data_IF_997119002734
#
_entry.id   IF_997119002734
#
_cell.length_a   1.000
_cell.length_b   1.000
_cell.length_c   1.000
_cell.angle_alpha   90.00
_cell.angle_beta   90.00
_cell.angle_gamma   90.00
#
_symmetry.space_group_name_H-M   'P 1'
#
loop_
_entity.id
_entity.type
_entity.pdbx_description
1 polymer ?
#
# COMPACT_ATOMS: atom_id res chain seq x y z
N UNK A 1 -20.53 -7.41 -35.25
CA UNK A 1 -21.38 -7.83 -36.87
C UNK A 1 -22.61 -7.59 -36.54
N UNK A 2 -23.98 -7.68 -35.18
CA UNK A 2 -24.69 -6.84 -34.80
C UNK A 2 -24.95 -5.60 -34.47
N UNK A 3 -23.31 -5.13 -33.85
CA UNK A 3 -23.44 -3.78 -33.49
C UNK A 3 -23.17 -2.72 -34.56
N UNK A 4 -22.54 -3.47 -35.36
CA UNK A 4 -22.07 -2.81 -36.60
C UNK A 4 -23.38 -2.04 -37.52
N UNK A 5 -24.51 -3.02 -37.76
CA UNK A 5 -25.51 -2.74 -37.83
C UNK A 5 -26.56 -1.71 -37.79
N UNK A 6 -26.83 -2.15 -36.42
CA UNK A 6 -27.13 -1.36 -35.89
C UNK A 6 -26.55 0.02 -35.01
N UNK A 7 -25.56 0.51 -35.06
CA UNK A 7 -25.04 1.59 -35.29
C UNK A 7 -24.58 2.46 -36.61
N UNK A 8 -25.33 1.68 -37.18
CA UNK A 8 -25.25 2.16 -39.21
C UNK A 8 -26.26 3.41 -39.38
N UNK A 9 -26.15 4.50 -39.80
CA UNK A 9 -26.65 5.93 -39.77
C UNK A 9 -27.79 5.48 -40.66
N UNK A 10 -27.87 5.08 -42.03
CA UNK A 10 -29.21 4.39 -42.63
C UNK A 10 -30.44 3.53 -41.32
N UNK A 11 -30.18 2.41 -40.74
CA UNK A 11 -30.80 1.93 -39.90
C UNK A 11 -31.78 2.94 -38.68
N UNK A 12 -30.56 4.26 -37.81
CA UNK A 12 -31.09 5.08 -36.84
C UNK A 12 -31.53 5.88 -37.57
N UNK A 13 -32.09 6.13 -38.78
CA UNK A 13 -32.67 7.24 -39.26
C UNK A 13 -34.11 6.64 -39.91
N UNK A 14 -34.60 5.57 -40.14
CA UNK A 14 -35.51 4.75 -40.56
C UNK A 14 -35.82 4.15 -39.64
N UNK A 15 -35.90 3.38 -38.73
CA UNK A 15 -36.44 3.13 -37.21
C UNK A 15 -35.87 3.36 -36.13
N UNK A 16 -35.63 4.77 -35.67
CA UNK A 16 -35.16 4.75 -34.28
C UNK A 16 -35.52 4.29 -33.02
N UNK A 17 -36.84 4.22 -33.08
CA UNK A 17 -37.87 3.31 -32.13
C UNK A 17 -37.13 2.10 -31.80
N UNK A 18 -37.03 1.26 -32.65
CA UNK A 18 -36.54 -0.23 -32.71
C UNK A 18 -35.41 -0.07 -32.59
N UNK A 19 -34.04 0.54 -32.71
CA UNK A 19 -32.73 0.71 -32.64
C UNK A 19 -33.10 0.87 -31.64
N UNK A 20 -33.40 1.96 -30.31
CA UNK A 20 -33.47 2.47 -29.02
C UNK A 20 -34.15 1.03 -27.90
N UNK A 21 -35.29 0.48 -28.94
CA UNK A 21 -35.51 -0.79 -27.85
C UNK A 21 -34.67 -1.55 -27.82
N UNK A 22 -33.83 -2.15 -28.95
CA UNK A 22 -33.33 -3.28 -28.96
C UNK A 22 -31.70 -2.47 -27.77
N UNK A 23 -31.34 -1.69 -28.25
CA UNK A 23 -30.11 -1.20 -27.44
C UNK A 23 -30.49 -0.73 -26.02
N UNK A 24 -31.67 -1.17 -25.46
CA UNK A 24 -32.52 -0.49 -24.31
C UNK A 24 -32.46 -2.64 -23.59
N UNK A 25 -33.27 -3.32 -24.72
CA UNK A 25 -32.38 -4.68 -24.26
C UNK A 25 -31.60 -5.30 -23.90
N UNK A 26 -30.75 -5.02 -25.24
CA UNK A 26 -29.69 -5.63 -24.99
C UNK A 26 -29.02 -4.80 -23.48
N UNK A 27 -28.64 -3.45 -23.00
CA UNK A 27 -28.34 -2.91 -21.81
C UNK A 27 -28.73 -3.69 -21.18
N UNK A 28 -30.06 -4.04 -20.81
CA UNK A 28 -30.33 -4.59 -19.66
C UNK A 28 -30.58 -6.03 -19.54
N UNK A 29 -30.81 -6.62 -20.28
CA UNK A 29 -30.69 -8.10 -20.72
C UNK A 29 -29.29 -9.09 -20.27
N UNK A 30 -28.42 -8.08 -21.30
CA UNK A 30 -26.98 -8.55 -21.78
C UNK A 30 -25.92 -7.38 -20.85
N UNK A 31 -25.63 -6.61 -20.95
CA UNK A 31 -24.58 -5.80 -20.35
C UNK A 31 -24.78 -5.77 -19.17
N UNK A 32 -25.71 -5.15 -18.53
CA UNK A 32 -25.80 -4.58 -17.16
C UNK A 32 -25.44 -6.15 -16.28
N UNK A 33 -26.47 -7.62 -16.71
CA UNK A 33 -25.80 -8.46 -16.13
C UNK A 33 -24.58 -9.33 -16.14
N UNK A 34 -24.04 -9.07 -17.27
CA UNK A 34 -22.69 -9.33 -17.73
C UNK A 34 -21.26 -8.59 -17.03
N UNK A 35 -21.98 -7.35 -16.75
CA UNK A 35 -21.01 -6.19 -16.50
C UNK A 35 -21.09 -6.23 -14.50
N UNK A 36 -22.36 -7.02 -14.10
CA UNK A 36 -22.17 -6.63 -12.66
C UNK A 36 -21.69 -8.11 -12.04
N UNK A 37 -21.54 -9.10 -13.34
CA UNK A 37 -20.94 -10.60 -12.98
C UNK A 37 -19.26 -10.51 -12.94
N UNK A 38 -18.71 -10.06 -13.94
CA UNK A 38 -18.01 -9.38 -14.25
C UNK A 38 -17.16 -8.28 -12.78
N UNK A 39 -18.20 -7.24 -12.23
CA UNK A 39 -17.46 -6.47 -11.49
C UNK A 39 -17.23 -7.57 -10.15
N UNK A 40 -18.50 -8.52 -9.82
CA UNK A 40 -18.54 -9.64 -8.75
C UNK A 40 -16.94 -10.12 -8.91
N UNK A 41 -16.83 -10.88 -9.99
CA UNK A 41 -15.70 -11.97 -10.36
C UNK A 41 -14.31 -10.81 -10.03
N UNK A 42 -14.22 -9.58 -10.46
CA UNK A 42 -13.27 -8.49 -10.10
C UNK A 42 -12.92 -8.53 -8.87
N UNK A 43 -13.72 -8.66 -8.27
CA UNK A 43 -13.86 -8.11 -6.23
C UNK A 43 -13.05 -9.31 -5.63
N UNK A 44 -13.78 -10.39 -6.15
CA UNK A 44 -13.72 -11.40 -5.50
C UNK A 44 -11.78 -12.19 -5.87
N UNK A 45 -11.33 -11.80 -7.23
CA UNK A 45 -10.05 -12.10 -7.60
C UNK A 45 -9.04 -11.32 -6.69
N UNK A 46 -9.30 -10.00 -6.80
CA UNK A 46 -8.92 -8.91 -6.10
C UNK A 46 -8.62 -8.86 -4.49
N UNK A 47 -9.60 -9.65 -3.97
CA UNK A 47 -9.20 -10.47 -2.54
C UNK A 47 -8.40 -11.18 -2.42
N UNK A 48 -8.81 -12.22 -3.53
CA UNK A 48 -7.49 -13.29 -3.50
C UNK A 48 -6.05 -12.94 -3.33
N UNK A 49 -6.28 -12.40 -4.41
CA UNK A 49 -4.53 -11.43 -4.31
C UNK A 49 -3.84 -10.77 -3.26
N UNK A 50 -5.36 -9.98 -3.01
CA UNK A 50 -4.50 -9.50 -1.29
C UNK A 50 -4.12 -10.32 -0.46
N UNK A 51 -5.05 -11.75 -0.14
CA UNK A 51 -4.86 -13.08 0.62
C UNK A 51 -3.43 -13.51 0.16
N UNK A 52 -3.01 -13.85 -0.89
CA UNK A 52 -2.40 -14.74 -1.55
C UNK A 52 -0.95 -13.82 -1.54
N UNK A 53 -0.70 -13.14 -2.50
CA UNK A 53 0.59 -12.01 -2.16
C UNK A 53 0.49 -10.69 -1.50
N UNK A 54 -0.24 -9.79 -1.15
CA UNK A 54 -0.36 -8.82 0.05
C UNK A 54 -0.24 -9.19 1.60
N UNK A 55 -0.85 -10.31 2.09
CA UNK A 55 -0.87 -10.13 3.61
C UNK A 55 0.41 -11.12 4.33
N UNK A 56 1.04 -11.92 3.03
CA UNK A 56 2.38 -12.43 3.35
C UNK A 56 3.13 -11.47 3.36
N UNK A 57 3.54 -10.53 2.46
CA UNK A 57 4.13 -9.18 2.11
C UNK A 57 4.03 -8.83 3.74
N UNK A 58 2.85 -8.06 4.13
CA UNK A 58 2.46 -7.56 5.33
C UNK A 58 3.24 -8.37 6.50
N UNK A 59 2.89 -9.60 6.59
CA UNK A 59 3.88 -10.55 7.40
C UNK A 59 5.26 -10.73 7.59
N UNK A 60 5.69 -10.34 6.70
CA UNK A 60 7.22 -9.87 6.71
C UNK A 60 7.77 -8.99 8.00
N UNK A 61 7.00 -7.69 8.06
CA UNK A 61 7.07 -7.01 8.86
C UNK A 61 6.41 -7.48 10.51
N UNK A 62 5.91 -8.29 10.68
CA UNK A 62 5.34 -9.02 11.92
C UNK A 62 6.19 -8.68 13.40
N UNK A 63 5.67 -7.74 14.44
CA UNK A 63 6.82 -7.74 15.68
C UNK A 63 6.99 -6.46 15.35
N UNK A 64 6.89 -5.81 14.36
CA UNK A 64 7.14 -4.40 14.12
C UNK A 64 7.19 -3.29 14.72
N UNK A 65 5.52 -3.32 15.26
CA UNK A 65 4.98 -2.48 16.33
C UNK A 65 5.22 -2.67 17.91
N UNK A 66 6.02 -3.74 17.66
CA UNK A 66 6.16 -4.72 19.18
C UNK A 66 8.16 -4.63 19.21
N UNK A 67 8.67 -3.42 18.45
CA UNK A 67 10.29 -3.98 18.76
C UNK A 67 10.60 -2.63 20.01
N UNK A 68 11.86 -3.56 20.56
CA UNK A 68 12.07 -2.68 22.24
C UNK A 68 12.07 -1.50 21.98
N UNK A 69 12.57 -0.73 20.88
CA UNK A 69 13.46 0.68 20.63
C UNK A 69 11.94 1.63 20.57
N UNK A 70 10.93 1.12 20.00
CA UNK A 70 9.75 1.73 20.05
C UNK A 70 9.13 1.92 21.69
N UNK A 71 9.44 0.87 23.13
CA UNK A 71 8.98 1.06 24.29
C UNK A 71 10.12 0.57 24.90
N UNK A 72 11.00 1.92 25.08
CA UNK A 72 12.09 1.95 26.44
C UNK A 72 11.21 1.75 27.54
N UNK A 73 11.19 1.05 28.31
CA UNK A 73 10.53 1.03 29.81
C UNK A 73 12.00 0.76 30.51
N UNK A 74 12.09 2.54 31.31
CA UNK A 74 13.43 1.93 32.41
C UNK A 74 13.10 0.77 33.30
N UNK A 75 13.85 -0.35 32.64
CA UNK A 75 14.70 -1.47 33.48
C UNK A 75 15.28 -0.98 34.46
N UNK A 76 14.85 -1.09 35.73
CA UNK A 76 15.95 -0.67 36.74
C UNK A 76 16.76 -2.06 36.80
N UNK A 77 18.37 -1.60 36.51
CA UNK A 77 19.32 -2.24 37.06
C UNK A 77 19.30 -3.69 36.06
N UNK A 78 19.67 -3.73 34.97
CA UNK A 78 19.97 -4.97 34.24
C UNK A 78 20.43 -4.86 33.09
N UNK A 79 21.29 -5.07 32.58
CA UNK A 79 22.09 -4.85 30.73
C UNK A 79 21.20 -5.26 30.12
N UNK A 80 20.35 -4.39 29.45
CA UNK A 80 19.94 -4.74 28.01
C UNK A 80 20.99 -4.52 26.80
N UNK A 81 21.41 -5.33 26.08
CA UNK A 81 22.45 -5.27 25.37
C UNK A 81 22.21 -4.05 24.13
N UNK A 82 22.70 -2.78 24.35
CA UNK A 82 22.61 -1.79 23.37
C UNK A 82 24.28 -2.16 22.82
N UNK A 83 24.22 -3.35 22.29
CA UNK A 83 25.56 -3.71 21.23
C UNK A 83 26.47 -1.83 20.84
N UNK A 84 26.98 -1.70 21.26
CA UNK A 84 28.00 -0.68 20.89
C UNK A 84 27.72 0.35 20.72
N UNK A 85 27.11 1.60 21.30
CA UNK A 85 27.19 3.23 21.08
C UNK A 85 28.76 3.21 20.74
N UNK A 86 28.84 3.26 19.42
CA UNK A 86 29.63 3.61 18.90
C UNK A 86 29.46 5.10 18.77
N UNK A 87 30.01 6.17 19.68
CA UNK A 87 30.25 7.78 19.33
C UNK A 87 29.20 8.48 18.18
N UNK A 88 28.51 9.67 18.91
CA UNK A 88 27.66 10.75 17.78
C UNK A 88 28.46 10.89 16.91
N UNK A 89 27.91 11.04 15.26
CA UNK A 89 28.12 12.15 13.93
C UNK A 89 26.83 11.59 13.18
N UNK A 90 26.17 12.32 12.57
CA UNK A 90 24.89 11.75 11.76
C UNK A 90 25.23 10.72 10.80
N UNK A 91 25.14 9.69 11.74
CA UNK A 91 25.45 7.91 10.87
C UNK A 91 24.07 7.99 10.01
N UNK A 92 23.90 7.57 9.15
CA UNK A 92 22.71 7.29 8.19
C UNK A 92 22.25 5.61 8.80
N UNK A 93 21.09 5.77 9.72
CA UNK A 93 20.78 4.64 10.52
C UNK A 93 20.40 3.83 9.24
N UNK A 94 20.70 2.48 9.21
CA UNK A 94 20.15 1.73 8.22
C UNK A 94 18.81 1.38 8.41
N UNK A 95 17.77 0.96 7.76
CA UNK A 95 16.34 0.68 7.57
C UNK A 95 16.53 -0.77 8.83
N UNK A 96 15.16 -0.41 9.78
CA UNK A 96 15.41 -1.70 10.05
C UNK A 96 14.92 -3.16 9.38
N UNK A 97 15.81 -3.67 10.01
CA UNK A 97 15.38 -5.18 9.41
C UNK A 97 14.20 -6.10 8.63
N UNK A 98 13.09 -5.69 9.71
CA UNK A 98 12.07 -5.85 9.72
C UNK A 98 11.42 -5.21 8.45
N UNK A 99 11.31 -3.51 8.36
CA UNK A 99 11.03 -2.76 7.18
C UNK A 99 12.54 -3.27 5.61
N UNK A 100 13.12 -3.56 6.09
CA UNK A 100 14.11 -3.86 4.42
C UNK A 100 13.61 -5.22 4.45
N UNK A 101 13.38 -6.40 5.24
CA UNK A 101 12.48 -7.37 5.10
C UNK A 101 11.05 -7.16 3.83
N UNK A 102 10.18 -6.62 4.38
CA UNK A 102 9.04 -5.27 3.89
C UNK A 102 9.51 -4.77 2.99
N UNK A 103 10.40 -4.17 2.68
CA UNK A 103 10.71 -3.63 1.27
C UNK A 103 11.17 -4.58 0.17
N UNK A 104 11.92 -5.72 0.62
CA UNK A 104 12.41 -6.61 -0.36
C UNK A 104 11.46 -7.17 -1.03
N UNK A 105 10.55 -7.93 0.29
CA UNK A 105 9.23 -8.40 -0.03
C UNK A 105 8.28 -7.81 -1.23
N UNK A 106 7.98 -6.34 -1.43
CA UNK A 106 7.81 -5.82 -1.98
C UNK A 106 8.36 -5.58 -3.92
N UNK A 107 9.55 -5.76 -3.81
CA UNK A 107 10.00 -5.32 -4.62
C UNK A 107 9.83 -7.06 -5.56
N UNK A 108 9.52 -8.07 -4.45
CA UNK A 108 9.21 -9.31 -5.44
C UNK A 108 7.55 -10.02 -5.87
N UNK A 109 6.81 -8.81 -5.33
CA UNK A 109 5.47 -8.70 -5.88
C UNK A 109 5.38 -9.18 -7.48
N UNK A 110 5.69 -8.06 -8.25
CA UNK A 110 5.86 -8.33 -9.91
C UNK A 110 6.32 -9.93 -10.02
N UNK A 111 7.09 -10.29 -9.59
CA UNK A 111 7.45 -12.01 -9.72
C UNK A 111 6.45 -12.72 -9.29
N UNK A 112 5.74 -12.47 -7.71
CA UNK A 112 4.75 -13.59 -7.38
C UNK A 112 3.36 -13.18 -8.34
N UNK A 113 3.44 -12.04 -8.90
CA UNK A 113 1.95 -11.96 -9.99
C UNK A 113 2.45 -12.75 -11.42
N UNK A 114 3.51 -12.15 -11.87
CA UNK A 114 3.80 -13.21 -13.15
C UNK A 114 3.83 -14.81 -12.90
N UNK A 115 3.97 -15.43 -11.84
CA UNK A 115 4.45 -17.03 -10.83
C UNK A 115 2.58 -16.99 -11.26
N UNK A 116 1.81 -16.16 -10.85
CA UNK A 116 0.34 -16.64 -10.64
C UNK A 116 -0.36 -16.23 -12.44
N UNK A 117 0.27 -15.59 -12.96
CA UNK A 117 -0.29 -15.10 -14.55
C UNK A 117 0.11 -17.05 -15.60
N UNK A 118 0.71 -17.71 -15.08
CA UNK A 118 0.47 -19.07 -15.26
C UNK A 118 1.31 -19.03 -17.30
N UNK A 119 2.38 -20.34 -17.18
CA UNK A 119 2.85 -20.65 -18.16
C UNK A 119 2.12 -20.90 -19.18
N UNK A 120 2.79 -20.41 -20.53
CA UNK A 120 1.60 -20.16 -22.22
C UNK A 120 0.98 -21.40 -22.97
N UNK A 121 0.29 -22.05 -21.70
CA UNK A 121 -0.29 -23.34 -22.69
C UNK A 121 -1.94 -22.50 -22.48
N UNK A 122 -1.91 -21.80 -23.67
CA UNK A 122 -3.88 -21.13 -24.54
C UNK A 122 -3.78 -19.97 -24.65
N UNK A 123 -2.68 -19.27 -24.48
CA UNK A 123 -3.08 -17.81 -24.87
C UNK A 123 -3.80 -17.48 -25.94
N UNK A 124 -5.14 -16.30 -25.56
CA UNK A 124 -6.05 -15.87 -26.15
C UNK A 124 -4.83 -14.34 -26.25
N UNK A 125 -4.24 -14.13 -27.83
CA UNK A 125 -3.17 -13.00 -28.03
C UNK A 125 -3.81 -11.45 -28.14
N UNK A 126 -5.45 -11.54 -28.38
CA UNK A 126 -5.80 -10.26 -27.73
C UNK A 126 -6.36 -9.65 -25.96
N UNK A 127 -6.44 -10.83 -25.63
CA UNK A 127 -6.58 -10.82 -24.21
C UNK A 127 -5.97 -10.31 -23.57
N UNK A 128 -4.50 -10.61 -23.77
CA UNK A 128 -2.84 -10.47 -23.20
C UNK A 128 -2.29 -8.87 -23.40
N UNK A 129 -2.83 -8.24 -24.58
CA UNK A 129 -2.28 -6.97 -24.87
C UNK A 129 -3.67 -6.44 -24.22
N UNK A 130 -4.86 -6.54 -24.01
CA UNK A 130 -5.35 -5.27 -22.79
C UNK A 130 -5.14 -5.71 -21.37
N UNK A 131 -4.87 -6.73 -21.09
CA UNK A 131 -4.30 -7.00 -19.69
C UNK A 131 -3.12 -6.54 -19.31
N UNK A 132 -2.02 -6.64 -20.21
CA UNK A 132 -0.51 -6.07 -19.99
C UNK A 132 -0.87 -4.34 -20.01
N UNK A 133 -1.78 -3.85 -20.25
CA UNK A 133 -2.27 -1.81 -20.19
C UNK A 133 -2.39 -2.14 -19.15
N UNK A 134 -3.61 -2.60 -18.46
CA UNK A 134 -3.96 -3.02 -17.12
C UNK A 134 -3.41 -3.20 -15.89
N UNK A 135 -2.65 -4.71 -16.63
CA UNK A 135 -2.03 -4.48 -15.28
C UNK A 135 -0.48 -3.84 -14.58
N UNK A 136 -0.37 -3.11 -14.97
CA UNK A 136 0.45 -1.73 -14.81
C UNK A 136 0.02 -1.09 -13.91
N UNK A 137 -1.22 -0.61 -14.01
CA UNK A 137 -2.18 0.06 -12.89
C UNK A 137 -2.33 -0.56 -11.93
N UNK A 138 -2.73 -1.87 -11.98
CA UNK A 138 -2.63 -3.11 -11.26
C UNK A 138 -1.94 -3.51 -10.09
N UNK A 139 -0.33 -3.56 -10.19
CA UNK A 139 0.37 -3.19 -10.12
C UNK A 139 0.36 -2.34 -8.91
N UNK A 140 0.64 -0.80 -9.55
CA UNK A 140 0.83 -0.04 -8.74
C UNK A 140 0.04 -0.13 -7.63
N UNK A 141 -1.98 -0.15 -7.79
CA UNK A 141 -2.58 -0.64 -6.53
C UNK A 141 -2.39 -1.52 -5.81
N UNK A 142 -1.76 -2.81 -5.99
CA UNK A 142 -1.50 -3.76 -5.48
C UNK A 142 -0.47 -3.49 -4.39
N UNK A 143 0.60 -2.59 -4.81
CA UNK A 143 1.73 -1.96 -4.17
C UNK A 143 1.77 -0.75 -3.21
N UNK A 144 0.56 -0.01 -3.28
CA UNK A 144 -0.25 1.20 -2.86
C UNK A 144 -0.58 0.24 -1.65
N UNK A 145 -1.58 -0.19 -2.12
CA UNK A 145 -2.30 -0.97 -1.16
C UNK A 145 -1.31 -1.67 0.31
N UNK A 146 -0.36 -2.89 -0.13
CA UNK A 146 0.77 -3.08 0.62
C UNK A 146 0.68 -2.38 1.50
N UNK A 147 1.42 -1.11 1.00
CA UNK A 147 1.95 -0.13 1.76
C UNK A 147 1.51 0.74 2.74
N UNK A 148 0.03 1.37 2.21
CA UNK A 148 -1.10 1.37 2.84
C UNK A 148 -1.08 0.75 3.95
N UNK A 149 -1.52 -1.04 3.81
CA UNK A 149 -1.62 -1.80 5.11
C UNK A 149 -0.54 -1.79 5.98
N UNK A 150 0.70 -1.88 5.37
CA UNK A 150 1.63 -1.37 6.64
C UNK A 150 1.67 -0.45 7.60
N UNK A 151 1.39 0.88 6.81
CA UNK A 151 1.57 1.97 7.72
C UNK A 151 -0.16 1.94 9.08
N UNK A 152 -1.22 1.41 8.39
CA UNK A 152 -2.58 1.36 9.28
C UNK A 152 -2.28 0.03 10.39
N UNK A 153 -1.86 -0.99 9.64
CA UNK A 153 -1.86 -2.71 10.55
C UNK A 153 -0.21 -2.39 11.53
N UNK A 154 0.47 -1.74 10.86
CA UNK A 154 1.89 -1.68 12.09
C UNK A 154 2.24 -0.27 12.53
N UNK A 155 2.50 0.41 11.69
CA UNK A 155 3.31 1.90 11.82
C UNK A 155 2.37 2.23 12.82
N UNK A 156 0.45 2.52 12.41
CA UNK A 156 -0.11 3.30 13.52
C UNK A 156 -0.30 2.83 15.06
N UNK A 157 0.14 1.44 14.95
CA UNK A 157 0.11 0.66 16.38
C UNK A 157 1.09 1.31 16.84
N UNK A 158 2.04 1.82 16.46
CA UNK A 158 3.37 2.35 17.42
C UNK A 158 3.13 3.14 18.10
N UNK A 159 3.08 3.13 19.59
CA UNK A 159 2.92 3.89 20.95
C UNK A 159 4.71 4.07 21.36
N UNK A 160 5.03 5.31 21.33
CA UNK A 160 6.38 5.43 22.08
C UNK A 160 6.16 5.95 23.37
N UNK A 161 6.80 5.23 24.09
CA UNK A 161 6.55 6.01 25.62
C UNK A 161 8.06 6.28 26.13
N UNK A 162 8.55 7.43 26.33
CA UNK A 162 9.60 8.19 26.99
C UNK A 162 10.01 8.29 28.31
N UNK A 163 10.81 7.76 29.62
CA UNK A 163 10.87 8.00 30.31
C UNK A 163 11.13 9.50 30.74
N UNK A 164 11.06 10.07 31.77
CA UNK A 164 12.00 11.52 31.86
C UNK A 164 12.85 11.41 31.79
N UNK A 165 14.07 12.25 31.14
CA UNK A 165 15.57 12.23 30.98
C UNK A 165 16.23 11.25 29.50
N UNK A 166 15.00 11.00 28.97
CA UNK A 166 15.91 10.22 27.82
C UNK A 166 15.57 10.68 26.53
N UNK A 167 15.46 11.96 26.24
CA UNK A 167 15.49 12.45 25.12
C UNK A 167 16.25 12.48 24.09
N UNK A 168 17.90 11.91 24.11
CA UNK A 168 18.33 11.34 23.09
C UNK A 168 17.66 9.40 22.32
N UNK A 169 17.10 8.91 23.86
CA UNK A 169 16.12 7.34 23.10
C UNK A 169 14.86 8.32 22.27
N UNK A 170 14.38 9.03 22.66
CA UNK A 170 13.10 9.35 21.84
C UNK A 170 14.07 10.23 20.40
N UNK A 171 14.46 10.85 20.13
CA UNK A 171 15.29 11.29 19.22
C UNK A 171 15.52 10.25 18.18
N UNK A 172 16.34 9.10 18.68
CA UNK A 172 16.45 7.93 18.16
C UNK A 172 15.79 7.25 17.29
N UNK A 173 14.78 7.05 18.58
CA UNK A 173 13.48 6.21 17.92
C UNK A 173 12.69 6.88 16.68
N UNK A 174 12.59 8.01 16.80
CA UNK A 174 11.94 8.86 15.81
C UNK A 174 12.84 8.76 14.79
N UNK A 175 14.29 9.53 14.20
CA UNK A 175 14.61 8.99 13.34
C UNK A 175 14.84 7.57 13.11
N UNK A 176 14.77 6.39 13.73
CA UNK A 176 15.00 5.31 13.05
C UNK A 176 13.62 5.27 12.29
N UNK A 177 12.57 6.01 12.72
CA UNK A 177 10.61 5.48 12.10
C UNK A 177 11.35 6.39 10.90
N UNK A 178 11.66 7.49 10.57
CA UNK A 178 11.83 8.35 9.63
C UNK A 178 13.08 7.41 8.42
N UNK A 179 13.67 6.99 9.07
CA UNK A 179 14.57 6.03 8.24
C UNK A 179 13.77 5.14 7.78
N UNK A 180 13.03 4.26 8.52
CA UNK A 180 12.60 3.09 7.60
C UNK A 180 11.47 3.61 6.80
N UNK A 181 10.70 5.00 7.02
CA UNK A 181 9.64 5.23 6.03
C UNK A 181 10.25 5.81 5.30
N UNK A 182 11.26 6.39 4.78
CA UNK A 182 12.09 7.06 3.77
C UNK A 182 13.01 5.83 3.26
N UNK A 183 13.38 5.08 3.50
CA UNK A 183 13.75 4.17 2.55
C UNK A 183 12.15 3.19 2.10
N UNK A 184 10.94 3.10 2.80
CA UNK A 184 10.19 2.45 1.96
C UNK A 184 9.61 3.50 0.91
N UNK A 185 9.73 4.74 1.12
CA UNK A 185 9.38 6.12 -0.05
C UNK A 185 10.31 5.46 -1.66
N UNK A 186 11.56 5.17 -0.71
CA UNK A 186 12.57 4.91 -1.75
C UNK A 186 12.00 3.43 -2.28
N UNK A 187 11.65 2.91 -2.03
CA UNK A 187 11.52 1.21 -2.87
C UNK A 187 10.24 1.68 -3.69
N UNK A 188 9.19 2.58 -3.04
CA UNK A 188 8.04 2.70 -3.79
C UNK A 188 8.58 3.67 -4.81
N UNK A 189 9.27 4.37 -5.18
CA UNK A 189 9.87 5.17 -6.14
C UNK A 189 10.24 4.25 -7.02
N UNK A 190 10.97 3.30 -7.10
CA UNK A 190 11.30 2.23 -7.82
C UNK A 190 10.64 1.51 -8.27
N UNK A 191 9.25 1.01 -8.01
CA UNK A 191 8.17 0.05 -8.20
C UNK A 191 6.85 0.99 -8.80
N UNK A 192 6.47 2.45 -8.25
CA UNK A 192 5.56 3.09 -8.59
C UNK A 192 5.97 4.44 -8.87
N UNK A 193 5.59 4.53 -10.56
CA UNK A 193 5.89 6.03 -10.80
C UNK A 193 5.27 7.42 -10.09
N UNK A 194 3.94 7.16 -9.40
CA UNK A 194 2.84 7.93 -8.85
C UNK A 194 3.96 8.36 -7.15
N UNK A 195 3.46 9.09 -6.49
CA UNK A 195 3.79 9.87 -5.61
C UNK A 195 2.81 8.99 -4.69
N UNK A 196 3.45 8.28 -3.05
CA UNK A 196 2.32 7.97 -2.06
C UNK A 196 2.43 9.25 -0.90
N UNK A 197 1.37 10.34 -1.48
CA UNK A 197 1.07 11.15 -0.23
C UNK A 197 0.99 11.15 1.07
N UNK A 198 0.82 10.00 1.53
CA UNK A 198 -0.29 9.38 2.10
C UNK A 198 1.67 9.33 3.51
N UNK A 199 2.64 8.46 2.84
CA UNK A 199 3.34 8.11 3.09
C UNK A 199 4.73 9.76 3.44
N UNK A 200 4.50 10.69 2.24
CA UNK A 200 4.87 12.04 2.44
C UNK A 200 4.36 12.70 3.62
N UNK A 201 3.14 13.09 3.67
CA UNK A 201 2.72 13.24 4.95
C UNK A 201 2.43 12.75 6.24
N UNK A 202 2.81 11.59 6.07
CA UNK A 202 3.42 10.93 7.49
C UNK A 202 5.16 11.57 7.37
N UNK A 203 5.60 11.37 7.00
CA UNK A 203 6.87 11.74 6.94
C UNK A 203 7.41 13.23 7.25
N UNK A 204 6.32 14.15 6.94
CA UNK A 204 6.77 15.20 7.02
C UNK A 204 6.18 15.50 8.35
N UNK A 205 4.85 14.92 8.79
CA UNK A 205 4.98 15.35 10.15
C UNK A 205 5.27 15.07 11.33
N UNK A 206 6.29 13.66 11.31
CA UNK A 206 7.60 13.30 11.91
C UNK A 206 8.32 14.26 11.84
N UNK A 207 9.00 14.30 10.66
CA UNK A 207 10.60 15.35 10.88
C UNK A 207 10.07 16.76 11.56
N UNK A 208 8.65 17.39 11.58
CA UNK A 208 8.41 18.99 12.42
C UNK A 208 7.75 18.38 13.84
N UNK A 209 7.77 16.83 14.03
CA UNK A 209 6.80 16.81 15.59
C UNK A 209 8.35 17.26 16.67
N UNK A 210 7.68 18.12 17.48
CA UNK A 210 8.42 18.38 18.54
C UNK A 210 8.06 17.41 19.68
N UNK A 211 9.29 16.39 19.84
CA UNK A 211 9.09 15.24 20.95
C UNK A 211 9.83 16.07 22.09
N UNK A 212 8.93 15.62 22.99
CA UNK A 212 9.16 16.37 24.47
C UNK A 212 9.54 14.93 25.18
N UNK A 213 10.56 15.11 26.26
CA UNK A 213 10.96 13.73 27.01
C UNK A 213 9.33 13.70 27.95
N UNK A 214 9.29 12.78 28.75
CA UNK A 214 8.06 12.59 29.38
C UNK A 214 6.54 12.06 28.28
N UNK A 215 6.41 12.90 27.36
CA UNK A 215 5.04 12.48 26.50
C UNK A 215 5.33 11.47 25.63
N UNK A 216 4.43 10.72 25.76
CA UNK A 216 4.06 9.30 24.96
C UNK A 216 3.47 10.15 23.57
N UNK A 217 3.58 9.44 22.63
CA UNK A 217 3.57 9.62 21.24
C UNK A 217 2.99 8.43 20.36
N UNK A 218 1.40 8.74 20.17
CA UNK A 218 0.80 7.55 19.39
C UNK A 218 1.04 7.99 18.08
N UNK A 219 1.58 7.19 16.89
CA UNK A 219 1.56 7.03 15.79
C UNK A 219 0.29 7.20 14.82
N UNK A 220 -0.31 6.74 15.66
CA UNK A 220 -1.98 7.37 14.96
C UNK A 220 -2.52 8.17 15.08
N UNK A 221 -2.33 9.15 15.96
CA UNK A 221 -2.86 10.33 15.95
C UNK A 221 -1.95 11.29 15.46
N UNK A 222 -0.93 11.12 14.68
CA UNK A 222 0.11 11.58 13.71
C UNK A 222 -0.20 11.52 12.18
N UNK A 223 -0.98 9.95 11.91
CA UNK A 223 -1.73 9.37 10.88
C UNK A 223 -2.74 9.93 10.72
N UNK A 224 -3.61 10.35 11.74
CA UNK A 224 -5.36 10.31 11.46
C UNK A 224 -5.76 12.02 11.33
N UNK A 225 -5.32 13.19 11.71
CA UNK A 225 -5.64 14.11 11.23
C UNK A 225 -5.68 14.26 9.80
N UNK A 226 -5.90 13.64 8.84
CA UNK A 226 -6.74 14.34 7.74
C UNK A 226 -8.19 14.48 7.54
N UNK A 227 -8.60 13.77 8.78
CA UNK A 227 -10.13 14.10 8.89
C UNK A 227 -10.38 15.69 8.91
N UNK A 228 -9.95 16.20 9.53
CA UNK A 228 -10.62 17.38 9.92
C UNK A 228 -10.22 18.42 9.12
N UNK A 229 -10.50 18.40 7.57
CA UNK A 229 -10.06 20.32 7.03
C UNK A 229 -10.79 19.83 5.92
N UNK A 230 -12.56 20.56 6.14
CA UNK A 230 -13.23 20.84 4.89
C UNK A 230 -14.74 20.65 5.60
N UNK A 231 -14.69 21.69 5.95
CA UNK A 231 -16.26 22.87 6.19
C UNK A 231 -15.86 23.87 5.29
#
# INVERSE_FOLDING_TARGET
MCEDYVKSAEVRRLRPTEVESINSQLSEQLWRPLNNVLVICAAECQQAIKQTVIAPVIATADGYESQPLWRLQSSNGGSAVISNSVLHTPLHLAPSEMVRGFGEAIVEIPLALESLRGGSEGRFDGIEELLEEVTEYWLDDIVRTAVSDFIESKVANIIMCFPLNSDDAAALAVEQLVTDLSYLKSILAAVSDDPFERLESVLSRLKTASIKSGSTIAIRELIAEQGQSKE
#
